data_IF_931823003259
#
_entry.id   IF_931823003259
#
_cell.length_a   1.000
_cell.length_b   1.000
_cell.length_c   1.000
_cell.angle_alpha   90.00
_cell.angle_beta   90.00
_cell.angle_gamma   90.00
#
_symmetry.space_group_name_H-M   'P 1'
#
loop_
_entity.id
_entity.type
_entity.pdbx_description
1 polymer ?
#
# COMPACT_ATOMS: atom_id res chain seq x y z
N UNK A 1 6.69 12.22 8.14
CA UNK A 1 6.55 11.27 7.65
C UNK A 1 5.47 10.81 7.12
N UNK A 2 4.54 11.02 5.96
CA UNK A 2 3.65 9.83 5.37
C UNK A 2 3.73 8.68 6.05
N UNK A 3 2.69 7.88 6.63
CA UNK A 3 2.63 6.13 7.24
C UNK A 3 1.79 5.11 6.18
N UNK A 4 1.38 5.64 4.66
CA UNK A 4 0.78 5.13 3.95
C UNK A 4 1.48 5.70 2.92
N UNK A 5 1.36 4.95 1.27
CA UNK A 5 1.01 5.23 0.00
C UNK A 5 -0.01 4.39 -0.84
N UNK A 6 -0.33 4.85 -1.66
CA UNK A 6 -0.89 4.07 -2.44
C UNK A 6 -0.77 4.50 -3.92
N UNK A 7 0.11 3.80 -4.90
CA UNK A 7 0.21 3.72 -5.96
C UNK A 7 -0.13 2.54 -6.96
N UNK A 8 -0.47 3.21 -7.88
CA UNK A 8 -0.47 2.28 -9.45
C UNK A 8 0.72 2.05 -10.25
N UNK A 9 0.26 0.35 -10.71
CA UNK A 9 1.71 0.18 -10.63
C UNK A 9 2.24 -1.26 -9.33
N UNK A 10 3.38 -1.66 -10.27
CA UNK A 10 4.22 -2.93 -9.64
C UNK A 10 5.47 -2.35 -8.23
N UNK A 11 5.64 -1.39 -8.79
CA UNK A 11 7.16 -0.83 -8.47
C UNK A 11 6.82 -0.07 -6.94
N UNK A 12 7.66 -1.20 -5.90
CA UNK A 12 7.66 -1.11 -4.81
C UNK A 12 8.62 0.03 -3.91
N UNK A 13 8.35 0.92 -3.37
CA UNK A 13 8.76 2.13 -2.84
C UNK A 13 9.87 1.32 -1.84
N UNK A 14 11.24 1.83 -2.10
CA UNK A 14 12.35 1.21 -1.12
C UNK A 14 12.12 1.68 0.63
N UNK A 15 11.99 0.24 0.76
CA UNK A 15 11.59 0.00 2.74
C UNK A 15 10.24 -0.06 2.79
N UNK A 16 9.03 0.08 1.83
CA UNK A 16 7.94 0.35 2.32
C UNK A 16 7.16 -1.30 1.55
N UNK A 17 6.45 -1.97 2.76
CA UNK A 17 6.05 -3.07 2.64
C UNK A 17 3.97 -2.92 2.28
N UNK A 18 4.45 -3.79 1.26
CA UNK A 18 2.80 -4.10 0.56
C UNK A 18 1.86 -4.41 1.65
N UNK A 19 0.62 -3.78 1.99
CA UNK A 19 -0.72 -4.24 2.54
C UNK A 19 -1.69 -4.76 1.83
N UNK A 20 -1.97 -4.07 0.50
CA UNK A 20 -2.83 -4.67 -0.08
C UNK A 20 -2.60 -4.21 -1.80
N UNK A 21 -2.56 -5.31 -2.51
CA UNK A 21 -2.91 -5.27 -3.84
C UNK A 21 -4.42 -5.32 -4.47
N UNK A 22 -5.07 -4.46 -5.32
CA UNK A 22 -5.93 -5.19 -6.52
C UNK A 22 -5.66 -4.61 -7.96
N UNK A 23 -5.83 -5.58 -8.48
CA UNK A 23 -5.23 -6.00 -9.96
C UNK A 23 -6.32 -5.01 -10.68
N UNK A 24 -6.17 -4.71 -11.94
CA UNK A 24 -6.93 -4.31 -13.01
C UNK A 24 -7.93 -4.77 -13.08
N UNK A 25 -9.19 -4.42 -12.74
CA UNK A 25 -10.75 -4.67 -13.29
C UNK A 25 -11.07 -4.54 -14.15
N UNK A 26 -11.62 -5.91 -14.70
CA UNK A 26 -11.77 -6.46 -15.78
C UNK A 26 -13.30 -5.28 -16.36
N UNK A 27 -12.79 -4.92 -17.77
CA UNK A 27 -13.44 -3.74 -18.46
C UNK A 27 -15.11 -4.34 -18.80
N UNK A 28 -15.32 -5.59 -19.42
CA UNK A 28 -16.39 -6.37 -19.61
C UNK A 28 -17.03 -6.32 -18.25
N UNK A 29 -16.73 -5.96 -16.86
CA UNK A 29 -18.21 -6.16 -16.02
C UNK A 29 -19.06 -5.40 -15.86
N UNK A 30 -20.17 -6.02 -15.63
CA UNK A 30 -21.14 -4.46 -15.69
C UNK A 30 -21.31 -3.94 -14.31
N UNK A 31 -22.29 -3.25 -14.05
CA UNK A 31 -21.88 -2.00 -13.65
C UNK A 31 -22.26 -2.97 -12.10
N UNK A 32 -23.44 -3.66 -12.07
CA UNK A 32 -23.23 -4.11 -10.66
C UNK A 32 -22.93 -4.89 -9.68
N UNK A 33 -21.92 -5.77 -11.14
CA UNK A 33 -20.92 -6.77 -10.33
C UNK A 33 -19.68 -5.85 -10.29
N UNK A 34 -19.53 -4.98 -10.62
CA UNK A 34 -18.75 -3.64 -10.36
C UNK A 34 -18.62 -3.39 -8.94
N UNK A 35 -19.76 -2.67 -8.47
CA UNK A 35 -20.13 -2.35 -7.48
C UNK A 35 -20.35 -2.91 -6.23
N UNK A 36 -20.46 -4.46 -6.59
CA UNK A 36 -20.45 -5.59 -5.59
C UNK A 36 -19.01 -5.74 -5.57
N UNK A 37 -17.80 -5.65 -6.16
CA UNK A 37 -16.60 -5.86 -6.36
C UNK A 37 -16.14 -4.87 -5.58
N UNK A 38 -16.36 -3.87 -5.88
CA UNK A 38 -16.04 -2.26 -5.06
C UNK A 38 -16.06 -2.21 -3.42
N UNK A 39 -17.36 -3.02 -3.28
CA UNK A 39 -18.02 -3.17 -1.80
C UNK A 39 -16.87 -3.92 -1.09
N UNK A 40 -16.71 -5.15 -1.82
CA UNK A 40 -15.81 -6.59 -1.07
C UNK A 40 -14.62 -5.80 -0.85
N UNK A 41 -13.97 -5.23 -1.99
CA UNK A 41 -12.54 -4.42 -2.02
C UNK A 41 -12.21 -3.84 -0.53
N UNK A 42 -13.66 -2.91 -0.61
CA UNK A 42 -13.50 -2.04 0.89
C UNK A 42 -13.39 -2.60 2.08
N UNK A 43 -14.37 -3.87 2.24
CA UNK A 43 -14.41 -4.16 4.02
C UNK A 43 -12.62 -5.63 3.43
N UNK A 44 -12.36 -5.62 2.15
CA UNK A 44 -10.81 -6.41 2.39
C UNK A 44 -9.41 -5.10 3.04
N UNK A 45 -10.09 -4.28 2.42
CA UNK A 45 -8.74 -2.94 2.51
C UNK A 45 -8.99 -2.48 4.15
N UNK A 46 -10.18 -2.78 4.21
CA UNK A 46 -10.77 -2.09 5.96
C UNK A 46 -9.63 -2.99 6.74
N UNK A 47 -10.32 -3.99 6.71
CA UNK A 47 -9.19 -5.13 7.54
C UNK A 47 -8.37 -5.18 7.47
N UNK A 48 -7.13 -5.26 6.72
CA UNK A 48 -5.85 -5.39 6.39
C UNK A 48 -5.12 -4.22 6.97
N UNK A 49 -6.23 -2.62 6.76
CA UNK A 49 -5.50 -1.47 7.24
C UNK A 49 -5.53 -1.06 8.59
N UNK A 50 -6.72 -1.84 9.38
CA UNK A 50 -7.13 -1.78 10.77
C UNK A 50 -5.76 -3.12 11.26
N UNK A 51 -5.59 -4.38 10.73
CA UNK A 51 -4.69 -5.29 10.68
C UNK A 51 -3.07 -4.97 10.89
N UNK A 52 -2.89 -4.01 10.13
CA UNK A 52 -1.32 -3.32 10.48
C UNK A 52 -1.28 -2.14 11.19
N UNK A 53 -2.84 -1.70 11.51
CA UNK A 53 -2.64 -0.34 12.34
C UNK A 53 -2.23 0.95 11.62
N UNK A 54 -2.71 0.90 10.48
CA UNK A 54 -2.51 2.12 9.59
C UNK A 54 -3.69 2.58 9.72
N UNK A 55 -3.58 4.18 9.69
CA UNK A 55 -4.78 5.15 9.62
C UNK A 55 -5.79 4.59 8.70
N UNK A 56 -7.26 4.91 9.49
CA UNK A 56 -8.02 4.41 8.31
C UNK A 56 -8.29 5.48 7.14
N UNK A 57 -7.62 6.78 7.37
CA UNK A 57 -7.59 7.58 5.68
C UNK A 57 -7.00 6.51 4.75
N UNK A 58 -6.07 5.50 5.14
CA UNK A 58 -5.25 4.80 4.13
C UNK A 58 -6.57 4.05 3.07
N UNK A 59 -7.83 3.61 3.84
CA UNK A 59 -8.38 2.76 3.31
C UNK A 59 -9.77 4.55 2.35
N UNK A 60 -10.08 4.80 2.82
CA UNK A 60 -10.60 6.17 1.54
C UNK A 60 -9.80 6.69 0.77
N UNK A 61 -8.25 7.19 1.34
CA UNK A 61 -7.53 7.25 -0.29
C UNK A 61 -7.32 5.79 -1.18
N UNK A 62 -7.77 5.05 -0.86
CA UNK A 62 -7.28 3.96 -1.60
C UNK A 62 -8.42 3.52 -2.78
N UNK A 63 -9.62 3.45 -1.92
CA UNK A 63 -10.81 3.50 -2.50
C UNK A 63 -10.97 4.60 -3.43
N UNK A 64 -10.47 5.61 -3.09
CA UNK A 64 -11.12 6.71 -4.21
C UNK A 64 -10.26 6.73 -5.17
N UNK A 65 -9.05 5.91 -5.07
CA UNK A 65 -8.33 5.77 -6.76
C UNK A 65 -8.47 4.60 -7.26
N UNK A 66 -9.03 3.34 -6.42
CA UNK A 66 -9.38 2.63 -7.28
C UNK A 66 -10.98 2.78 -7.70
N UNK A 67 -11.36 3.58 -7.30
CA UNK A 67 -12.94 4.00 -8.47
C UNK A 67 -12.70 5.30 -9.25
N UNK A 68 -11.03 5.76 -9.29
CA UNK A 68 -10.74 6.73 -10.38
C UNK A 68 -9.79 5.86 -11.34
N UNK A 69 -9.35 4.89 -11.17
CA UNK A 69 -8.03 3.89 -12.13
C UNK A 69 -8.53 2.65 -12.00
N UNK A 70 -9.58 2.26 -12.78
CA UNK A 70 -10.42 1.17 -13.27
C UNK A 70 -9.44 0.13 -13.79
N UNK A 71 -8.71 0.41 -14.71
CA UNK A 71 -7.38 -0.58 -15.67
C UNK A 71 -6.32 0.05 -14.84
N UNK A 72 -6.48 0.11 -13.66
CA UNK A 72 -4.74 -0.06 -13.46
C UNK A 72 -4.57 -0.58 -11.93
N UNK A 73 -3.31 -1.24 -12.36
CA UNK A 73 -3.05 -2.24 -10.99
C UNK A 73 -2.83 -0.96 -9.64
N UNK A 74 -3.52 -1.57 -8.35
CA UNK A 74 -3.27 -0.37 -7.58
C UNK A 74 -2.99 -1.06 -6.18
N UNK A 75 -1.83 -0.48 -5.65
CA UNK A 75 -1.38 -0.77 -4.37
C UNK A 75 -1.16 0.14 -3.14
N UNK A 76 -1.63 -0.67 -1.93
CA UNK A 76 -1.47 0.29 -0.81
C UNK A 76 0.03 -0.16 0.13
N UNK A 77 0.88 0.89 0.29
CA UNK A 77 2.03 0.65 1.26
C UNK A 77 2.23 0.96 2.24
N UNK A 78 2.67 0.12 3.22
CA UNK A 78 2.83 0.59 4.78
C UNK A 78 4.19 1.21 4.12
N UNK A 79 4.66 3.04 4.97
CA UNK A 79 5.93 3.17 4.68
C UNK A 79 6.66 3.35 6.44
N UNK A 80 6.17 2.99 7.10
CA UNK A 80 6.34 2.89 8.44
C UNK A 80 8.15 2.15 8.74
N UNK A 81 7.94 1.27 8.17
CA UNK A 81 9.18 0.45 8.22
C UNK A 81 10.19 0.60 7.19
N UNK A 82 10.11 2.00 6.24
CA UNK A 82 10.80 2.13 5.47
C UNK A 82 11.61 3.36 6.02
N UNK A 83 11.46 3.57 7.43
CA UNK A 83 12.01 4.52 8.62
C UNK A 83 13.53 3.21 9.28
N UNK A 84 13.31 1.92 9.21
CA UNK A 84 13.96 1.08 9.83
C UNK A 84 15.05 0.60 8.38
N UNK A 85 15.67 1.25 7.91
CA UNK A 85 17.13 1.17 6.95
C UNK A 85 17.71 1.81 8.53
N UNK A 86 18.25 -0.12 9.08
CA UNK A 86 19.13 0.12 9.96
C UNK A 86 20.65 0.33 9.58
N UNK A 87 21.14 1.58 10.06
CA UNK A 87 22.36 2.11 10.17
C UNK A 87 23.41 0.85 10.51
N UNK A 88 24.01 0.06 9.16
CA UNK A 88 25.05 -0.72 9.84
C UNK A 88 26.41 0.16 10.79
N UNK A 89 25.72 0.19 12.02
CA UNK A 89 26.65 0.39 12.47
C UNK A 89 27.72 -0.28 13.26
N UNK A 90 29.05 -0.23 13.33
CA UNK A 90 29.89 -0.82 14.17
C UNK A 90 31.06 -0.27 12.94
N UNK A 91 32.52 -0.30 13.32
CA UNK A 91 32.93 0.54 14.95
C UNK A 91 34.16 1.48 14.25
N UNK A 92 34.63 2.36 14.66
CA UNK A 92 36.18 2.94 14.83
C UNK A 92 36.86 1.79 15.14
N UNK A 93 37.76 1.83 14.27
CA UNK A 93 39.24 1.05 14.85
C UNK A 93 40.27 1.76 14.76
N UNK A 94 40.68 2.48 15.84
CA UNK A 94 41.50 3.21 16.85
C UNK A 94 43.10 2.69 16.26
N UNK A 95 43.88 2.82 15.64
CA UNK A 95 45.36 3.41 15.68
C UNK A 95 46.18 2.10 16.13
N UNK A 96 46.76 2.01 14.77
CA UNK A 96 48.23 1.37 14.36
C UNK A 96 49.42 2.46 13.72
N UNK A 97 49.87 3.04 14.42
CA UNK A 97 51.31 3.25 14.12
C UNK A 97 51.98 3.10 12.76
#
# INVERSE_FOLDING_TARGET
>A
MAEFLVRSGDEVPPGAREVYRLPPVDEGLSRKRRDALMKRVGDEVTARVADEGLPFEAVAVFMRKALASESALLVLYDLRSAGESEPSGGGEDEGAR
#
